data_IF_308159486279
#
_entry.id   IF_308159486279
#
_cell.length_a   1.000
_cell.length_b   1.000
_cell.length_c   1.000
_cell.angle_alpha   90.00
_cell.angle_beta   90.00
_cell.angle_gamma   90.00
#
_symmetry.space_group_name_H-M   'P 1'
#
loop_
_entity.id
_entity.type
_entity.pdbx_description
1 polymer ?
#
# COMPACT_ATOMS: atom_id res chain seq x y z
N UNK A 1 -25.03 -8.08 -3.41
CA UNK A 1 -23.71 -7.75 -4.09
C UNK A 1 -22.78 -8.63 -3.83
N UNK A 2 -22.20 -8.69 -2.36
CA UNK A 2 -20.95 -9.59 -2.21
C UNK A 2 -21.78 -11.33 -2.42
N UNK A 3 -22.34 -11.57 -2.16
CA UNK A 3 -22.60 -12.80 -2.12
C UNK A 3 -23.16 -13.13 -3.78
N UNK A 4 -23.17 -12.60 -4.19
CA UNK A 4 -23.10 -12.50 -6.05
C UNK A 4 -21.93 -12.89 -6.50
N UNK A 5 -20.65 -11.84 -5.80
CA UNK A 5 -19.25 -11.85 -6.24
C UNK A 5 -18.74 -12.93 -6.11
N UNK A 6 -18.77 -13.32 -4.52
CA UNK A 6 -18.43 -14.68 -4.03
C UNK A 6 -18.88 -16.22 -4.48
N UNK A 7 -20.11 -16.05 -5.50
CA UNK A 7 -20.49 -17.20 -6.01
C UNK A 7 -20.20 -17.78 -7.26
N UNK A 8 -19.79 -16.58 -8.02
CA UNK A 8 -19.37 -16.46 -9.57
C UNK A 8 -17.66 -16.55 -9.61
N UNK A 9 -17.25 -16.17 -8.46
CA UNK A 9 -15.67 -15.98 -8.92
C UNK A 9 -14.70 -16.20 -7.37
N UNK A 10 -15.53 -16.86 -6.12
CA UNK A 10 -14.99 -16.97 -5.22
C UNK A 10 -13.83 -18.07 -5.39
N UNK A 11 -13.45 -18.42 -5.94
CA UNK A 11 -11.97 -19.56 -6.64
C UNK A 11 -11.14 -18.90 -6.99
N UNK A 12 -11.49 -17.86 -7.86
CA UNK A 12 -10.66 -16.70 -8.64
C UNK A 12 -10.07 -15.68 -8.04
N UNK A 13 -10.96 -15.38 -6.75
CA UNK A 13 -10.73 -14.48 -5.75
C UNK A 13 -9.93 -14.45 -4.70
N UNK A 14 -10.03 -15.71 -3.92
CA UNK A 14 -9.77 -15.95 -2.88
C UNK A 14 -9.65 -17.45 -3.03
N UNK A 15 -8.25 -17.88 -2.67
CA UNK A 15 -7.60 -18.75 -2.34
C UNK A 15 -7.80 -18.45 -1.03
N UNK A 16 -8.85 -20.45 -0.35
CA UNK A 16 -8.68 -20.03 0.84
C UNK A 16 -7.82 -20.30 1.87
N UNK A 17 -6.61 -20.51 1.50
CA UNK A 17 -5.26 -20.91 1.88
C UNK A 17 -4.50 -19.70 2.08
N UNK A 18 -4.60 -18.48 2.22
CA UNK A 18 -4.60 -17.48 2.75
C UNK A 18 -3.89 -16.35 1.53
N UNK A 19 -3.31 -16.85 0.09
CA UNK A 19 -2.98 -16.49 -0.77
C UNK A 19 -3.66 -16.09 -1.51
N UNK A 20 -3.93 -14.45 -1.13
CA UNK A 20 -4.64 -13.54 -2.29
C UNK A 20 -4.21 -13.18 -3.64
N UNK A 21 -4.22 -14.30 -4.29
CA UNK A 21 -3.77 -13.88 -6.03
C UNK A 21 -5.13 -12.63 -6.71
N UNK A 22 -5.76 -12.06 -6.00
CA UNK A 22 -6.84 -11.48 -6.65
C UNK A 22 -6.33 -10.43 -7.65
N UNK A 23 -6.29 -10.71 -8.93
CA UNK A 23 -5.96 -9.90 -9.96
C UNK A 23 -7.14 -9.88 -10.79
N UNK A 24 -8.33 -8.67 -11.18
CA UNK A 24 -8.96 -9.00 -12.02
C UNK A 24 -8.08 -9.64 -13.11
N UNK A 25 -8.61 -11.25 -13.56
CA UNK A 25 -8.33 -11.09 -15.29
C UNK A 25 -8.77 -10.62 -15.60
N UNK A 26 -7.87 -10.48 -16.81
CA UNK A 26 -8.06 -9.66 -18.55
C UNK A 26 -9.46 -10.63 -18.89
N UNK A 27 -10.14 -11.95 -18.66
CA UNK A 27 -11.63 -12.50 -19.08
C UNK A 27 -12.51 -11.32 -18.30
N UNK A 28 -12.22 -11.20 -16.92
CA UNK A 28 -13.11 -10.50 -15.97
C UNK A 28 -13.01 -9.35 -16.13
N UNK A 29 -12.36 -8.22 -16.86
CA UNK A 29 -12.02 -6.85 -17.69
C UNK A 29 -13.17 -6.91 -18.76
N UNK A 30 -12.77 -7.96 -19.60
CA UNK A 30 -13.54 -8.46 -20.67
C UNK A 30 -14.63 -8.37 -20.94
N UNK A 31 -15.24 -8.28 -19.67
CA UNK A 31 -16.83 -8.21 -19.06
C UNK A 31 -17.58 -7.31 -19.05
N UNK A 32 -16.95 -6.41 -18.50
CA UNK A 32 -17.16 -4.68 -18.81
C UNK A 32 -17.45 -3.87 -19.55
N UNK A 33 -18.50 -3.55 -19.77
CA UNK A 33 -19.43 -3.12 -21.00
C UNK A 33 -19.04 -1.47 -20.95
N UNK A 34 -18.57 -1.17 -20.18
CA UNK A 34 -18.28 0.42 -19.54
C UNK A 34 -17.32 0.93 -18.69
N UNK A 35 -16.80 1.93 -18.19
CA UNK A 35 -15.50 1.92 -17.54
C UNK A 35 -16.33 1.91 -16.49
N UNK A 36 -17.13 2.40 -15.79
CA UNK A 36 -17.93 2.26 -14.59
C UNK A 36 -18.12 1.03 -14.16
N UNK A 37 -18.32 -0.12 -15.07
CA UNK A 37 -18.53 -1.83 -14.86
C UNK A 37 -17.06 -2.15 -14.43
N UNK A 38 -16.38 -1.52 -14.88
CA UNK A 38 -14.87 -1.85 -15.25
C UNK A 38 -14.02 -1.41 -13.72
N UNK A 39 -14.17 0.05 -13.16
CA UNK A 39 -14.18 0.09 -11.68
C UNK A 39 -14.61 -0.41 -10.89
N UNK A 40 -16.22 -0.59 -10.89
CA UNK A 40 -16.50 -1.21 -9.92
C UNK A 40 -15.80 -3.08 -10.02
N UNK A 41 -15.66 -3.39 -10.77
CA UNK A 41 -15.02 -4.92 -10.70
C UNK A 41 -13.50 -4.71 -10.29
N UNK A 42 -12.75 -3.91 -10.90
CA UNK A 42 -11.72 -3.49 -9.96
C UNK A 42 -11.75 -3.56 -8.13
N UNK A 43 -12.57 -2.51 -7.95
CA UNK A 43 -12.46 -2.32 -6.32
C UNK A 43 -12.92 -3.88 -6.05
N UNK A 44 -13.96 -4.24 -6.53
CA UNK A 44 -14.27 -5.95 -5.68
C UNK A 44 -13.40 -6.59 -5.81
N UNK A 45 -12.35 -6.59 -6.84
CA UNK A 45 -11.57 -7.45 -7.04
C UNK A 45 -10.32 -7.12 -5.45
N UNK A 46 -9.92 -5.79 -5.92
CA UNK A 46 -8.70 -5.75 -4.35
C UNK A 46 -9.51 -5.94 -3.21
N UNK A 47 -10.90 -5.25 -2.97
CA UNK A 47 -11.23 -5.41 -1.77
C UNK A 47 -11.39 -7.22 -1.66
N UNK A 48 -11.50 -7.96 -2.36
CA UNK A 48 -11.37 -9.46 -1.87
C UNK A 48 -10.23 -9.77 -1.71
N UNK A 49 -9.29 -9.62 -2.83
CA UNK A 49 -7.68 -9.75 -2.46
C UNK A 49 -7.12 -9.77 -0.71
N UNK A 50 -7.98 -8.56 -0.22
CA UNK A 50 -7.33 -7.78 0.94
C UNK A 50 -8.22 -7.92 2.60
N UNK A 51 -9.90 -8.90 1.71
CA UNK A 51 -10.64 -8.67 2.54
C UNK A 51 -10.20 -10.03 4.05
N UNK A 52 -9.29 -11.21 3.85
CA UNK A 52 -8.76 -11.77 4.64
C UNK A 52 -8.56 -10.96 6.22
N UNK A 53 -8.83 -11.42 7.43
CA UNK A 53 -8.45 -10.89 8.61
C UNK A 53 -6.97 -11.39 9.14
N UNK A 54 -6.66 -12.09 8.37
CA UNK A 54 -5.39 -12.53 8.67
C UNK A 54 -4.42 -12.35 7.16
N UNK A 55 -3.59 -11.68 7.23
CA UNK A 55 -2.32 -11.72 6.45
C UNK A 55 -1.41 -12.37 6.32
N UNK A 56 -1.40 -13.66 5.74
CA UNK A 56 -0.08 -13.96 5.57
C UNK A 56 1.24 -13.97 5.20
N UNK A 57 1.35 -13.43 3.98
CA UNK A 57 1.97 -13.03 3.34
C UNK A 57 3.06 -11.16 3.10
N UNK A 58 2.99 -10.71 4.47
CA UNK A 58 3.12 -9.55 4.70
C UNK A 58 4.80 -10.33 4.77
N UNK A 59 6.28 -9.32 3.79
CA UNK A 59 7.47 -9.74 4.22
C UNK A 59 7.88 -8.50 4.91
N UNK A 60 8.20 -9.40 6.00
CA UNK A 60 8.84 -8.79 7.55
C UNK A 60 10.16 -8.36 7.42
N UNK A 61 10.87 -8.09 6.59
CA UNK A 61 12.04 -7.42 6.30
C UNK A 61 11.87 -6.58 5.35
N UNK A 62 10.57 -6.65 4.84
CA UNK A 62 10.10 -4.81 3.71
C UNK A 62 9.92 -3.69 4.82
N UNK A 63 10.79 -3.29 4.85
CA UNK A 63 10.65 -1.87 5.26
C UNK A 63 11.72 -0.96 5.16
N UNK A 64 11.64 0.52 5.36
CA UNK A 64 12.25 1.64 5.18
C UNK A 64 13.73 1.49 6.08
N UNK A 65 14.93 1.81 5.83
CA UNK A 65 16.35 1.40 6.21
C UNK A 65 16.41 1.50 7.45
N UNK A 66 15.74 0.52 7.93
CA UNK A 66 16.40 0.57 10.00
C UNK A 66 17.62 0.79 10.63
N UNK A 67 19.04 1.03 9.38
CA UNK A 67 20.12 1.58 10.28
C UNK A 67 19.78 2.98 10.40
N UNK A 68 19.36 4.09 9.43
CA UNK A 68 19.18 5.26 9.41
C UNK A 68 18.68 5.80 10.71
N UNK A 69 17.70 4.92 11.32
CA UNK A 69 16.76 5.01 12.37
C UNK A 69 17.69 4.52 14.01
N UNK A 70 18.48 4.32 13.72
CA UNK A 70 19.24 4.38 14.82
C UNK A 70 20.10 5.26 15.18
N UNK A 71 19.52 6.15 16.20
CA UNK A 71 20.24 6.79 17.16
C UNK A 71 21.32 6.13 18.05
N UNK A 72 22.64 6.61 17.96
CA UNK A 72 23.21 5.88 19.09
C UNK A 72 23.54 5.93 20.66
N UNK A 73 22.37 6.86 20.44
CA UNK A 73 21.78 6.84 22.26
C UNK A 73 20.82 6.09 22.54
N UNK A 74 20.26 4.73 23.16
CA UNK A 74 18.98 4.80 24.34
C UNK A 74 18.08 4.26 23.74
N UNK A 75 16.91 4.74 22.35
CA UNK A 75 15.81 4.39 21.98
C UNK A 75 15.68 3.28 21.10
N UNK A 76 15.30 2.16 21.71
CA UNK A 76 15.36 0.88 20.89
C UNK A 76 14.16 0.86 20.03
N UNK A 77 13.28 1.93 20.00
CA UNK A 77 11.97 1.80 19.60
C UNK A 77 11.07 2.18 17.98
N UNK A 78 12.28 2.02 17.80
CA UNK A 78 11.41 2.04 15.60
C UNK A 78 11.74 0.61 15.09
N UNK A 79 10.23 0.45 15.64
CA UNK A 79 9.73 -0.71 14.25
C UNK A 79 8.90 0.01 13.37
N UNK A 80 9.64 0.28 12.10
CA UNK A 80 9.08 0.67 11.03
C UNK A 80 8.06 -0.44 10.56
N UNK A 81 6.88 0.16 10.28
CA UNK A 81 5.66 -0.45 9.14
C UNK A 81 5.95 -1.38 8.20
N UNK A 82 5.65 -2.62 7.87
CA UNK A 82 6.26 -3.28 6.63
C UNK A 82 5.28 -2.55 5.44
N UNK A 83 5.97 -2.53 4.55
CA UNK A 83 5.67 -1.62 3.26
C UNK A 83 4.64 -2.30 2.97
N UNK A 84 4.24 -3.75 2.74
CA UNK A 84 3.34 -4.03 2.26
C UNK A 84 1.95 -3.91 2.73
N UNK A 85 1.71 -3.59 4.25
CA UNK A 85 0.96 -3.56 5.09
C UNK A 85 0.79 -1.94 4.90
N UNK A 86 1.48 -0.81 4.09
CA UNK A 86 1.10 0.31 3.80
C UNK A 86 0.45 0.21 2.64
N UNK A 87 1.35 -0.56 1.51
CA UNK A 87 0.55 -0.50 0.26
C UNK A 87 -1.12 -1.33 0.18
N UNK A 88 -1.44 -2.31 1.04
CA UNK A 88 -2.61 -2.38 0.85
C UNK A 88 -3.27 -1.77 1.74
N UNK A 89 -2.97 -0.68 2.55
CA UNK A 89 -3.75 0.29 3.62
C UNK A 89 -4.29 1.31 2.23
N UNK A 90 -3.05 1.99 1.03
CA UNK A 90 -3.32 2.53 0.50
C UNK A 90 -4.14 2.52 -0.70
N UNK A 91 -4.29 1.37 -0.90
CA UNK A 91 -4.72 0.60 -2.12
C UNK A 91 -6.19 0.76 -1.53
N UNK A 92 -6.27 0.37 -0.49
CA UNK A 92 -7.80 -0.23 -0.03
C UNK A 92 -8.84 1.56 0.53
N UNK A 93 -8.09 2.48 0.95
CA UNK A 93 -8.35 3.01 1.47
C UNK A 93 -8.23 4.85 0.21
N UNK A 94 -7.42 4.89 -0.62
CA UNK A 94 -7.30 5.94 -1.48
C UNK A 94 -7.68 5.40 -2.85
N UNK A 95 -7.88 6.68 -3.89
CA UNK A 95 -7.42 6.30 -5.31
C UNK A 95 -5.76 7.19 -5.88
N UNK A 96 -5.66 6.81 -6.62
CA UNK A 96 -4.66 7.82 -7.26
C UNK A 96 -4.70 9.67 -7.18
N UNK A 97 -3.83 10.21 -6.82
CA UNK A 97 -3.76 11.70 -6.52
C UNK A 97 -4.34 12.02 -5.43
N UNK A 98 -5.10 11.16 -4.55
CA UNK A 98 -5.64 11.44 -3.68
C UNK A 98 -4.61 11.36 -2.47
N UNK A 99 -5.15 12.46 -1.22
CA UNK A 99 -3.96 13.32 0.23
C UNK A 99 -4.22 12.02 1.23
N UNK A 100 -2.57 11.43 1.46
CA UNK A 100 -2.77 10.52 2.74
C UNK A 100 -2.45 11.89 3.64
N UNK A 101 -2.45 11.31 4.93
CA UNK A 101 -1.83 12.10 5.92
C UNK A 101 -2.00 10.86 6.88
N UNK A 102 -0.54 11.66 7.34
CA UNK A 102 0.15 10.79 8.27
C UNK A 102 0.59 11.36 9.81
N UNK A 103 -0.72 11.84 10.82
CA UNK A 103 -0.12 12.53 11.63
C UNK A 103 1.30 12.19 12.46
N UNK A 104 1.78 10.59 12.69
CA UNK A 104 3.11 10.35 13.30
C UNK A 104 4.44 9.87 12.05
N UNK A 105 4.56 10.62 10.99
CA UNK A 105 5.45 10.19 9.85
C UNK A 105 6.03 9.22 10.37
N UNK A 106 7.06 8.91 11.61
CA UNK A 106 8.16 8.72 11.99
C UNK A 106 9.52 8.83 11.01
N UNK A 107 9.95 7.96 10.08
CA UNK A 107 10.88 8.03 8.88
C UNK A 107 10.19 8.17 7.68
N UNK A 108 9.20 8.17 7.44
CA UNK A 108 8.21 8.29 6.59
C UNK A 108 7.81 7.63 5.36
N UNK A 109 7.84 5.91 6.06
CA UNK A 109 6.99 5.23 5.88
C UNK A 109 5.62 5.02 4.43
N UNK A 110 4.82 5.85 5.54
CA UNK A 110 3.39 5.97 4.58
C UNK A 110 3.83 7.03 3.83
N UNK A 111 4.43 7.73 3.68
CA UNK A 111 4.48 9.26 2.51
C UNK A 111 5.53 8.17 1.12
N UNK A 112 6.36 6.82 1.61
CA UNK A 112 7.17 6.68 0.87
C UNK A 112 6.30 5.86 -0.10
N UNK A 113 5.21 5.07 0.65
CA UNK A 113 4.24 4.18 -0.19
C UNK A 113 3.45 4.93 -1.02
N UNK A 114 2.60 5.66 -0.42
CA UNK A 114 1.81 6.74 -1.01
C UNK A 114 2.47 7.67 -2.35
N UNK A 115 3.61 7.82 -2.27
CA UNK A 115 3.89 8.49 -3.32
C UNK A 115 4.37 7.75 -4.20
N UNK A 116 5.35 6.47 -3.98
CA UNK A 116 5.24 5.51 -5.27
C UNK A 116 4.00 5.18 -5.78
N UNK A 117 2.86 4.95 -4.80
CA UNK A 117 1.35 4.40 -5.99
C UNK A 117 0.60 5.62 -6.27
N UNK A 118 1.44 6.87 -6.72
CA UNK A 118 1.00 8.27 -7.07
C UNK A 118 -0.39 8.86 -6.29
N UNK A 119 -0.22 8.69 -5.12
CA UNK A 119 -0.98 9.73 -3.92
C UNK A 119 0.32 10.53 -3.91
N UNK A 120 -0.45 11.79 -3.50
CA UNK A 120 0.27 12.83 -2.50
C UNK A 120 -0.11 12.70 -1.01
N UNK A 121 1.18 13.01 -0.21
CA UNK A 121 1.44 12.46 1.23
C UNK A 121 1.23 14.05 1.75
N UNK A 122 0.94 14.40 3.40
CA UNK A 122 1.11 15.15 4.29
C UNK A 122 1.53 14.71 5.47
N UNK A 123 2.82 14.86 6.32
CA UNK A 123 2.73 13.77 7.53
C UNK A 123 3.33 14.79 8.06
N UNK A 124 3.30 14.70 9.90
CA UNK A 124 3.95 15.36 10.78
C UNK A 124 4.41 14.74 11.90
N UNK A 125 5.84 15.13 12.02
CA UNK A 125 6.77 14.55 12.76
C UNK A 125 7.27 15.54 13.76
N UNK A 126 7.22 15.17 15.18
CA UNK A 126 8.29 16.15 15.80
C UNK A 126 9.31 16.00 16.41
N UNK A 127 9.98 14.40 15.93
CA UNK A 127 11.45 14.60 16.28
C UNK A 127 11.91 14.81 15.16
N UNK A 128 12.83 15.89 15.47
CA UNK A 128 13.79 16.11 14.00
C UNK A 128 14.28 15.55 13.20
N UNK A 129 14.85 14.89 14.09
CA UNK A 129 16.30 13.55 13.37
C UNK A 129 15.38 12.85 12.54
N UNK A 130 14.03 12.10 12.85
CA UNK A 130 13.32 11.35 12.10
C UNK A 130 12.63 12.21 10.97
N UNK A 131 12.32 13.53 11.32
CA UNK A 131 11.82 14.36 10.42
C UNK A 131 12.73 14.87 9.23
N UNK A 132 14.38 14.68 9.24
CA UNK A 132 15.24 14.86 8.35
C UNK A 132 15.67 13.73 7.75
N UNK A 133 15.06 12.68 8.38
CA UNK A 133 15.45 11.08 7.19
C UNK A 133 13.84 10.82 6.46
N UNK A 134 12.73 10.96 7.43
CA UNK A 134 11.73 11.04 6.22
C UNK A 134 11.32 11.93 4.88
N UNK A 135 12.33 13.12 5.39
CA UNK A 135 12.18 14.02 4.11
C UNK A 135 12.79 13.72 3.04
N UNK A 136 14.47 13.15 3.16
CA UNK A 136 14.99 11.98 2.27
C UNK A 136 14.41 11.16 1.93
N UNK A 137 13.48 9.99 2.19
CA UNK A 137 13.12 9.21 1.92
C UNK A 137 11.67 9.46 1.09
N UNK A 138 11.25 10.34 1.65
CA UNK A 138 10.20 11.16 0.10
C UNK A 138 11.01 11.47 -1.07
N UNK A 139 11.62 12.36 -0.96
CA UNK A 139 12.81 12.56 -2.01
C UNK A 139 13.50 11.43 -2.90
N UNK A 140 14.01 10.45 -2.31
CA UNK A 140 13.94 8.93 -3.24
C UNK A 140 12.82 8.07 -3.56
N UNK A 141 11.59 8.13 -2.98
CA UNK A 141 10.67 7.75 -3.53
C UNK A 141 10.32 8.64 -4.75
N UNK A 142 10.17 9.95 -4.94
CA UNK A 142 9.84 10.77 -5.99
C UNK A 142 10.86 10.68 -7.41
N UNK A 143 12.21 10.48 -7.14
CA UNK A 143 13.46 10.14 -7.90
C UNK A 143 13.08 8.81 -8.70
N UNK A 144 13.00 7.91 -7.88
CA UNK A 144 12.52 6.44 -8.52
C UNK A 144 11.09 6.33 -9.17
N UNK A 145 10.66 7.39 -9.11
CA UNK A 145 9.01 7.55 -10.04
C UNK A 145 9.81 8.08 -11.35
N UNK A 146 10.27 9.33 -11.82
CA UNK A 146 10.69 9.81 -12.16
C UNK A 146 11.45 8.77 -13.59
N UNK A 147 12.70 8.27 -12.97
CA UNK A 147 13.42 6.97 -13.90
C UNK A 147 12.41 6.11 -14.50
N UNK A 148 11.30 5.60 -13.69
CA UNK A 148 10.55 5.10 -14.35
C UNK A 148 9.01 5.42 -15.30
N UNK A 149 9.98 6.77 -16.01
CA UNK A 149 8.47 7.12 -16.87
C UNK A 149 9.66 7.44 -18.25
N UNK A 150 10.72 6.57 -18.34
CA UNK A 150 11.75 7.03 -19.28
C UNK A 150 12.04 5.38 -19.82
#
# INVERSE_FOLDING_TARGET
KWESVTRGGGERFCDYKGMTQCQPTDKDLARARTEEEEKRLYSIAVWQRYASPVWFDINQTNVLNKMQAKEKDAERHICPLQLDVIERAVELWSNPNDLVFSPFTGIGSEGYVSLKMGRRFVGAELKKSYFDIACTNLDDAISVKQESLF
#
